data_IF_036095596413
#
_entry.id   IF_036095596413
#
_cell.length_a   1.000
_cell.length_b   1.000
_cell.length_c   1.000
_cell.angle_alpha   90.00
_cell.angle_beta   90.00
_cell.angle_gamma   90.00
#
_symmetry.space_group_name_H-M   'P 1'
#
loop_
_entity.id
_entity.type
_entity.pdbx_description
1 polymer ?
#
# COMPACT_ATOMS: atom_id res chain seq x y z
N UNK A 1 25.72 1.43 -0.14
CA UNK A 1 24.98 2.59 0.71
C UNK A 1 25.34 2.54 1.84
N UNK A 2 26.62 2.94 2.39
CA UNK A 2 27.07 2.49 3.99
C UNK A 2 26.87 4.08 5.06
N UNK A 3 24.93 4.16 4.74
CA UNK A 3 24.51 4.83 5.85
C UNK A 3 23.22 4.36 6.57
N UNK A 4 23.22 5.35 7.77
CA UNK A 4 22.29 4.70 8.88
C UNK A 4 21.26 5.93 8.84
N UNK A 5 20.30 5.36 9.12
CA UNK A 5 18.92 6.18 9.56
C UNK A 5 19.33 6.49 10.98
N UNK A 6 18.68 7.54 11.66
CA UNK A 6 19.07 7.47 13.09
C UNK A 6 17.52 8.71 13.28
N UNK A 7 16.42 8.00 14.39
CA UNK A 7 16.07 8.66 14.94
C UNK A 7 16.75 9.18 16.24
N UNK A 8 16.61 10.36 16.77
CA UNK A 8 17.56 11.33 17.99
C UNK A 8 16.33 11.98 18.22
N UNK A 9 16.39 11.96 20.54
CA UNK A 9 15.62 12.60 20.42
C UNK A 9 16.71 13.78 21.52
N UNK A 10 16.47 15.09 21.35
CA UNK A 10 17.34 15.88 22.08
C UNK A 10 17.03 16.61 22.61
N UNK A 11 17.11 16.64 24.04
CA UNK A 11 16.47 17.66 25.49
C UNK A 11 17.26 18.59 25.46
N UNK A 12 17.22 19.94 25.38
CA UNK A 12 17.88 21.23 25.76
C UNK A 12 17.54 22.01 26.76
N UNK A 13 18.06 21.86 27.96
CA UNK A 13 17.76 22.30 28.89
C UNK A 13 17.71 24.22 29.30
N UNK A 14 16.98 24.67 29.59
CA UNK A 14 17.21 26.62 29.63
C UNK A 14 17.68 26.85 28.05
N UNK A 15 16.96 26.73 27.15
CA UNK A 15 16.95 27.12 25.73
C UNK A 15 17.88 28.24 25.52
N UNK A 16 19.38 28.32 25.48
CA UNK A 16 19.71 29.85 24.90
C UNK A 16 19.97 29.62 23.37
N UNK A 17 19.89 30.49 22.71
CA UNK A 17 19.95 30.19 21.48
C UNK A 17 21.13 29.73 20.77
N UNK A 18 22.21 30.04 21.81
CA UNK A 18 23.44 29.23 21.51
C UNK A 18 23.54 27.98 21.69
N UNK A 19 22.76 26.73 22.37
CA UNK A 19 22.74 25.61 22.31
C UNK A 19 21.87 25.10 21.30
N UNK A 20 20.68 25.14 20.41
CA UNK A 20 20.56 24.83 19.55
C UNK A 20 21.56 25.16 18.39
N UNK A 21 22.06 26.41 18.17
CA UNK A 21 23.08 27.11 16.77
C UNK A 21 24.57 25.48 17.47
N UNK A 22 24.63 25.42 18.44
CA UNK A 22 26.22 23.88 18.46
C UNK A 22 25.10 22.89 17.93
N UNK A 23 24.21 22.67 18.01
CA UNK A 23 23.72 21.42 17.79
C UNK A 23 23.67 20.90 16.44
N UNK A 24 23.18 22.21 15.77
CA UNK A 24 22.96 22.91 14.83
C UNK A 24 24.46 22.21 13.85
N UNK A 25 25.97 22.66 14.25
CA UNK A 25 26.92 22.84 13.79
C UNK A 25 27.22 21.58 13.73
N UNK A 26 27.06 20.59 14.74
CA UNK A 26 27.18 18.98 15.20
C UNK A 26 27.01 18.06 13.37
N UNK A 27 25.38 18.56 13.29
CA UNK A 27 24.83 18.09 12.44
C UNK A 27 25.66 18.36 10.56
N UNK A 28 25.96 19.71 10.79
CA UNK A 28 26.55 19.84 9.62
C UNK A 28 27.87 19.40 9.71
N UNK A 29 28.37 19.47 11.17
CA UNK A 29 29.95 18.65 10.77
C UNK A 29 30.39 17.22 10.11
N UNK A 30 29.22 16.65 10.40
CA UNK A 30 28.84 14.70 9.67
C UNK A 30 28.38 14.84 8.80
N UNK A 31 27.79 15.96 7.91
CA UNK A 31 26.92 15.92 6.63
C UNK A 31 25.89 15.35 7.00
N UNK A 32 25.20 15.74 7.79
CA UNK A 32 23.71 15.01 8.35
C UNK A 32 22.85 15.31 7.05
N UNK A 33 22.04 13.92 6.41
CA UNK A 33 20.85 14.49 5.62
C UNK A 33 19.61 14.67 6.91
N UNK A 34 19.25 15.80 6.92
CA UNK A 34 17.91 15.57 7.64
C UNK A 34 16.42 16.00 7.33
N UNK A 35 15.98 14.69 7.21
CA UNK A 35 14.52 14.04 6.62
C UNK A 35 13.13 15.09 7.29
N UNK A 36 13.35 15.05 8.60
CA UNK A 36 12.16 15.71 9.77
C UNK A 36 13.06 16.00 10.77
N UNK A 37 12.76 16.99 10.91
CA UNK A 37 13.23 18.31 12.16
C UNK A 37 11.88 18.69 12.83
N UNK A 38 11.37 18.89 14.15
CA UNK A 38 10.53 19.52 15.27
C UNK A 38 10.82 19.59 16.68
N UNK A 39 10.75 20.71 16.97
CA UNK A 39 10.85 21.13 18.25
C UNK A 39 8.96 20.91 19.20
N UNK A 40 9.55 20.69 20.10
CA UNK A 40 8.01 20.57 21.00
C UNK A 40 8.50 21.28 22.59
N UNK A 41 7.79 21.64 23.64
CA UNK A 41 7.85 22.07 25.24
C UNK A 41 7.98 20.47 25.54
N UNK A 42 9.61 20.44 26.66
CA UNK A 42 9.19 19.00 27.13
C UNK A 42 8.01 19.06 28.07
N UNK A 43 8.14 17.79 28.21
CA UNK A 43 6.60 16.96 28.98
C UNK A 43 7.22 17.47 30.45
N UNK A 44 8.22 16.97 30.90
CA UNK A 44 8.70 17.33 32.30
C UNK A 44 9.92 18.34 32.00
N UNK A 45 9.54 19.50 32.39
CA UNK A 45 10.77 20.44 32.21
C UNK A 45 11.43 20.33 33.58
N UNK A 46 12.64 20.12 33.55
CA UNK A 46 13.68 19.72 35.18
C UNK A 46 14.43 21.11 35.43
N UNK A 47 14.51 22.59 34.88
CA UNK A 47 15.07 23.03 34.94
C UNK A 47 14.37 24.67 35.01
N UNK A 48 14.00 24.44 33.65
CA UNK A 48 12.93 26.46 33.54
C UNK A 48 11.68 25.74 32.57
N UNK A 49 10.78 26.98 32.44
CA UNK A 49 9.82 26.48 31.55
C UNK A 49 9.94 26.13 29.80
N UNK A 50 11.14 26.74 29.45
CA UNK A 50 11.74 26.94 28.30
C UNK A 50 12.58 25.66 27.85
N UNK A 51 12.68 24.58 28.50
CA UNK A 51 12.91 22.87 28.16
C UNK A 51 12.12 22.95 26.86
N UNK A 52 12.97 22.78 25.66
CA UNK A 52 12.67 21.75 24.64
C UNK A 52 13.13 20.40 24.05
N UNK A 53 12.14 19.80 23.95
CA UNK A 53 12.51 18.58 23.35
C UNK A 53 12.43 18.53 21.52
N UNK A 54 13.49 18.09 20.93
CA UNK A 54 13.92 17.78 19.40
C UNK A 54 13.29 16.74 19.23
N UNK A 55 13.21 16.40 17.74
CA UNK A 55 12.94 15.17 16.83
C UNK A 55 13.62 15.31 15.96
N UNK A 56 14.75 14.73 15.74
CA UNK A 56 15.46 14.93 14.15
C UNK A 56 15.31 13.26 13.67
N UNK A 57 14.58 12.99 12.66
CA UNK A 57 14.90 12.23 11.72
C UNK A 57 16.06 12.37 10.45
N UNK A 58 17.45 11.80 10.79
CA UNK A 58 18.47 11.74 10.31
C UNK A 58 19.19 11.02 9.40
N UNK A 59 20.11 11.27 8.47
CA UNK A 59 21.19 10.00 7.86
C UNK A 59 22.40 10.33 8.18
N UNK A 60 23.07 9.51 8.45
CA UNK A 60 24.98 9.47 8.61
C UNK A 60 25.47 8.51 7.79
N UNK A 61 26.76 8.86 7.96
CA UNK A 61 27.65 7.23 7.33
C UNK A 61 27.69 6.29 8.87
N UNK A 62 27.85 5.30 8.04
CA UNK A 62 27.34 4.17 9.51
C UNK A 62 28.62 4.18 10.66
N UNK A 63 29.93 4.62 10.12
CA UNK A 63 31.01 4.25 11.48
C UNK A 63 30.84 5.73 11.43
N UNK A 64 30.47 7.29 11.60
CA UNK A 64 29.89 8.04 11.78
C UNK A 64 28.80 7.97 13.40
N UNK A 65 27.90 7.21 13.51
CA UNK A 65 26.96 7.46 13.99
C UNK A 65 27.80 7.35 15.40
N UNK A 66 28.34 6.85 16.47
CA UNK A 66 28.89 6.75 17.34
C UNK A 66 29.33 8.19 17.87
N UNK A 67 30.11 8.32 16.78
CA UNK A 67 30.64 9.74 16.79
C UNK A 67 30.03 10.93 16.91
N UNK A 68 28.63 10.87 16.03
CA UNK A 68 27.84 12.11 16.31
C UNK A 68 27.18 12.36 17.48
N UNK A 69 26.75 11.03 17.85
CA UNK A 69 25.76 10.77 19.04
C UNK A 69 26.48 11.25 20.17
N UNK A 70 27.86 11.02 20.44
CA UNK A 70 28.90 11.10 21.28
C UNK A 70 28.88 13.51 21.30
N UNK A 71 29.20 13.68 20.02
CA UNK A 71 29.47 14.44 19.82
C UNK A 71 27.85 16.01 19.98
N UNK A 72 26.60 14.97 20.16
CA UNK A 72 25.30 15.49 20.40
C UNK A 72 25.54 15.73 21.71
N UNK A 73 25.79 15.08 22.62
CA UNK A 73 26.07 14.84 24.23
C UNK A 73 26.74 15.63 25.06
N UNK A 74 27.58 16.39 23.96
CA UNK A 74 29.02 17.58 24.45
C UNK A 74 27.57 18.78 24.66
N UNK A 75 26.53 18.77 23.68
CA UNK A 75 26.15 19.86 23.49
C UNK A 75 24.15 19.88 23.38
N UNK A 76 23.79 18.46 24.10
CA UNK A 76 22.36 18.75 25.14
C UNK A 76 22.26 18.11 26.00
N UNK A 77 21.22 18.10 26.86
CA UNK A 77 21.26 17.92 28.29
C UNK A 77 21.14 16.39 28.46
N UNK A 78 20.09 15.50 26.91
CA UNK A 78 19.70 14.38 27.12
C UNK A 78 19.54 14.26 25.67
N UNK A 79 20.48 12.66 25.05
CA UNK A 79 20.43 12.60 23.88
C UNK A 79 19.77 11.21 23.61
N UNK A 80 18.56 10.34 23.24
CA UNK A 80 18.02 9.32 22.77
C UNK A 80 18.42 8.91 21.80
N UNK A 81 18.59 7.79 21.08
CA UNK A 81 18.99 7.69 19.93
C UNK A 81 18.06 5.97 19.96
N UNK A 82 17.38 5.77 19.31
CA UNK A 82 16.83 4.68 18.34
C UNK A 82 18.08 4.60 17.08
N UNK A 83 18.65 3.61 16.77
CA UNK A 83 19.72 2.94 15.62
C UNK A 83 17.78 2.26 15.79
N UNK A 84 17.26 2.44 14.08
CA UNK A 84 16.35 1.79 14.01
C UNK A 84 17.05 0.46 13.63
N UNK A 85 16.90 -0.68 14.15
CA UNK A 85 16.83 -2.00 13.24
C UNK A 85 16.12 -1.93 12.34
N UNK A 86 16.42 -1.18 10.77
CA UNK A 86 15.86 -0.78 10.10
C UNK A 86 14.51 -1.51 9.60
N UNK A 87 13.55 -0.61 10.96
CA UNK A 87 11.92 -1.16 10.84
C UNK A 87 12.04 -0.95 9.68
N UNK A 88 11.59 -2.01 8.59
CA UNK A 88 11.22 -1.63 7.05
C UNK A 88 9.93 -0.67 7.28
N UNK A 89 10.27 0.21 6.15
CA UNK A 89 9.50 1.21 6.17
C UNK A 89 8.27 0.76 5.97
N UNK A 90 6.72 1.12 6.65
CA UNK A 90 5.35 0.90 5.99
C UNK A 90 4.81 2.64 6.36
N UNK A 91 3.32 2.37 5.64
CA UNK A 91 2.62 3.14 5.07
C UNK A 91 2.03 4.13 6.98
N UNK A 92 2.08 5.33 7.18
CA UNK A 92 1.65 5.25 8.44
C UNK A 92 -0.26 6.34 8.13
N UNK A 93 0.18 6.56 7.58
CA UNK A 93 -1.51 7.17 6.30
C UNK A 93 -1.71 6.71 5.20
N UNK A 94 -3.01 6.65 5.43
CA UNK A 94 -3.64 5.89 3.81
C UNK A 94 -2.88 6.22 2.51
N UNK A 95 -2.82 8.29 2.50
CA UNK A 95 -2.24 8.47 1.45
C UNK A 95 -0.94 8.03 1.04
N UNK A 96 0.10 7.41 2.19
CA UNK A 96 1.39 6.47 1.87
C UNK A 96 1.00 5.86 0.70
N UNK A 97 0.17 4.82 1.05
CA UNK A 97 -0.05 3.69 -0.05
C UNK A 97 0.27 4.08 -1.32
N UNK A 98 0.14 5.12 -1.93
CA UNK A 98 0.68 6.04 -2.77
C UNK A 98 2.40 5.30 -3.25
N UNK A 99 2.95 5.16 -2.06
CA UNK A 99 4.10 4.27 -2.66
C UNK A 99 4.55 2.72 -2.35
N UNK A 100 3.17 2.11 -2.60
CA UNK A 100 2.95 0.54 -2.11
C UNK A 100 3.00 0.08 -2.98
N UNK A 101 3.77 -0.09 -4.77
CA UNK A 101 3.22 -0.23 -5.42
C UNK A 101 4.79 -1.44 -6.21
N UNK A 102 5.31 -2.03 -4.72
CA UNK A 102 6.90 -3.37 -5.44
C UNK A 102 5.75 -4.47 -6.27
N UNK A 103 6.21 -4.72 -7.33
CA UNK A 103 5.68 -5.45 -7.87
C UNK A 103 6.63 -6.37 -8.62
N UNK A 104 5.98 -7.94 -8.00
CA UNK A 104 6.60 -9.26 -8.36
C UNK A 104 6.53 -9.30 -9.70
N UNK A 105 7.19 -9.39 -10.49
CA UNK A 105 7.73 -9.87 -11.91
C UNK A 105 7.44 -11.31 -12.47
N UNK A 106 7.38 -12.47 -12.04
CA UNK A 106 7.32 -13.89 -11.70
C UNK A 106 6.27 -14.03 -12.68
N UNK A 107 5.10 -13.71 -13.01
CA UNK A 107 4.05 -14.24 -13.62
C UNK A 107 3.82 -13.03 -14.75
N UNK A 108 4.37 -12.14 -15.45
CA UNK A 108 4.33 -11.10 -16.17
C UNK A 108 4.22 -11.79 -17.65
N UNK A 109 3.38 -11.69 -18.35
CA UNK A 109 2.98 -12.00 -19.72
C UNK A 109 4.54 -11.39 -20.74
N UNK A 110 4.97 -10.67 -19.80
CA UNK A 110 6.26 -10.39 -20.96
C UNK A 110 7.59 -10.65 -20.59
N UNK A 111 7.36 -11.38 -19.52
CA UNK A 111 8.58 -11.56 -19.04
C UNK A 111 8.80 -13.90 -18.40
N UNK A 112 7.22 -14.56 -18.80
CA UNK A 112 7.04 -15.42 -18.20
C UNK A 112 6.65 -16.51 -19.57
N UNK A 113 7.25 -17.15 -19.74
CA UNK A 113 6.95 -17.91 -21.67
C UNK A 113 6.24 -19.37 -21.08
N UNK A 114 5.87 -19.42 -20.07
CA UNK A 114 4.67 -19.85 -19.43
C UNK A 114 3.44 -19.34 -19.48
N UNK A 115 3.31 -18.42 -19.84
CA UNK A 115 1.90 -17.08 -19.34
C UNK A 115 1.20 -17.48 -21.16
N UNK A 116 -0.08 -17.71 -21.05
CA UNK A 116 -0.99 -18.33 -21.99
C UNK A 116 -0.82 -16.87 -23.05
N UNK A 117 -0.84 -15.95 -22.76
CA UNK A 117 -0.61 -14.34 -23.08
C UNK A 117 1.16 -14.20 -23.90
N UNK A 118 2.15 -15.02 -23.99
CA UNK A 118 3.21 -14.34 -23.89
C UNK A 118 3.78 -14.01 -25.15
N UNK A 119 3.03 -14.84 -26.28
CA UNK A 119 3.09 -14.36 -27.56
C UNK A 119 1.77 -13.56 -27.83
N UNK A 120 1.00 -13.19 -27.46
CA UNK A 120 0.13 -12.21 -27.70
C UNK A 120 0.50 -11.03 -27.80
N UNK A 121 0.85 -10.02 -28.62
CA UNK A 121 0.75 -8.54 -28.36
C UNK A 121 0.29 -7.66 -27.95
N UNK A 122 -0.86 -8.26 -28.48
CA UNK A 122 -1.94 -7.34 -28.37
C UNK A 122 -2.62 -7.53 -26.81
N UNK A 123 -2.68 -8.61 -26.37
CA UNK A 123 -2.58 -8.71 -24.69
C UNK A 123 -1.46 -8.05 -23.98
N UNK A 124 -0.28 -8.24 -24.27
CA UNK A 124 0.85 -7.48 -23.59
C UNK A 124 0.26 -6.02 -23.57
N UNK A 125 0.47 -4.95 -24.53
CA UNK A 125 -0.36 -3.95 -24.67
C UNK A 125 -1.39 -3.22 -23.62
N UNK A 126 -2.39 -4.52 -24.09
CA UNK A 126 -3.67 -4.18 -22.98
C UNK A 126 -3.53 -4.38 -21.70
N UNK A 127 -2.46 -5.58 -21.22
CA UNK A 127 -2.19 -5.56 -20.33
C UNK A 127 -1.13 -3.81 -19.47
N UNK A 128 0.19 -3.43 -20.18
CA UNK A 128 0.22 -2.37 -19.58
C UNK A 128 -0.60 -1.09 -19.63
N UNK A 129 -1.80 -1.47 -20.24
CA UNK A 129 -2.77 0.17 -20.37
C UNK A 129 -3.31 0.12 -19.11
N UNK A 130 -3.44 -1.54 -18.20
CA UNK A 130 -3.72 -1.52 -17.13
C UNK A 130 -2.53 -0.92 -15.90
N UNK A 131 -1.80 -1.74 -16.25
CA UNK A 131 -0.81 -1.52 -14.89
C UNK A 131 -0.34 0.77 -15.12
N UNK A 132 -0.42 1.07 -16.34
CA UNK A 132 -0.30 2.82 -16.55
C UNK A 132 -1.22 3.48 -15.86
N UNK A 133 -2.73 2.96 -15.96
CA UNK A 133 -3.65 3.35 -15.17
C UNK A 133 -3.65 3.41 -13.07
N UNK A 134 -2.89 2.25 -12.78
CA UNK A 134 -2.80 1.88 -11.51
C UNK A 134 -1.69 2.81 -10.87
N UNK A 135 -0.54 3.02 -12.00
CA UNK A 135 0.65 3.32 -11.42
C UNK A 135 0.11 4.97 -11.70
N UNK A 136 -0.60 5.63 -11.97
CA UNK A 136 -0.93 7.22 -12.26
C UNK A 136 -2.09 6.95 -11.19
N UNK A 137 -2.57 6.28 -10.39
CA UNK A 137 -3.62 6.55 -9.64
C UNK A 137 -3.11 7.27 -8.66
N UNK A 138 -3.96 8.28 -7.45
CA UNK A 138 -3.52 8.43 -6.47
C UNK A 138 -4.65 8.76 -5.47
N UNK A 139 -4.60 8.54 -4.05
CA UNK A 139 -5.43 8.30 -2.99
C UNK A 139 -6.23 9.52 -3.14
N UNK A 140 -7.27 9.42 -3.28
CA UNK A 140 -8.49 10.92 -3.59
C UNK A 140 -8.99 10.66 -5.23
N UNK A 141 -8.62 10.33 -5.31
CA UNK A 141 -9.14 10.39 -7.66
C UNK A 141 -10.07 9.36 -7.56
N UNK A 142 -11.14 9.97 -8.20
CA UNK A 142 -11.84 8.62 -8.73
C UNK A 142 -11.43 7.78 -9.37
N UNK A 143 -11.30 6.15 -9.48
CA UNK A 143 -11.01 5.40 -9.78
C UNK A 143 -11.61 5.08 -11.57
N UNK A 144 -10.36 4.60 -12.39
CA UNK A 144 -10.57 4.60 -14.15
C UNK A 144 -11.55 3.43 -14.34
N UNK A 145 -12.52 4.32 -15.08
CA UNK A 145 -13.37 3.65 -15.62
C UNK A 145 -12.83 2.42 -17.14
N UNK A 146 -12.84 1.68 -17.08
CA UNK A 146 -12.36 0.52 -18.17
C UNK A 146 -13.81 -0.23 -19.25
N UNK A 147 -13.32 0.88 -20.53
CA UNK A 147 -14.44 -0.14 -21.29
C UNK A 147 -13.70 -1.60 -21.67
N UNK A 148 -14.18 -2.26 -21.23
CA UNK A 148 -13.56 -3.77 -21.61
C UNK A 148 -14.18 -4.27 -22.66
N UNK A 149 -13.53 -5.12 -23.75
CA UNK A 149 -13.63 -5.43 -24.79
C UNK A 149 -14.70 -6.91 -25.29
N UNK A 150 -15.33 -6.89 -26.18
CA UNK A 150 -16.76 -8.56 -26.15
C UNK A 150 -15.99 -9.10 -25.68
N UNK A 151 -14.28 -9.75 -26.17
CA UNK A 151 -13.60 -10.61 -25.92
C UNK A 151 -13.18 -10.85 -24.52
N UNK A 152 -12.89 -9.78 -23.30
CA UNK A 152 -12.62 -9.99 -22.17
C UNK A 152 -14.08 -9.99 -21.45
N UNK A 153 -15.06 -9.43 -21.76
CA UNK A 153 -16.40 -9.09 -21.48
C UNK A 153 -17.26 -10.79 -21.59
N UNK A 154 -16.55 -11.62 -22.77
CA UNK A 154 -17.01 -13.21 -22.72
C UNK A 154 -15.90 -14.31 -22.35
N UNK A 155 -14.65 -13.89 -21.65
CA UNK A 155 -13.87 -14.71 -20.78
C UNK A 155 -14.37 -14.64 -19.40
N UNK A 156 -14.84 -13.14 -18.93
CA UNK A 156 -15.33 -13.32 -17.97
C UNK A 156 -17.09 -13.84 -17.66
N UNK A 157 -18.00 -13.83 -18.72
CA UNK A 157 -18.89 -14.51 -18.77
C UNK A 157 -18.96 -16.25 -18.20
N UNK A 158 -17.79 -16.70 -19.02
CA UNK A 158 -17.23 -18.02 -18.86
C UNK A 158 -17.41 -18.30 -17.50
N UNK A 159 -16.40 -17.44 -16.75
CA UNK A 159 -15.74 -17.82 -15.35
C UNK A 159 -16.71 -17.58 -14.67
N UNK A 160 -17.37 -16.61 -14.59
CA UNK A 160 -18.94 -16.05 -14.21
C UNK A 160 -20.04 -17.39 -13.85
N UNK A 161 -20.32 -17.97 -14.91
CA UNK A 161 -21.31 -18.81 -14.90
C UNK A 161 -21.21 -20.15 -14.38
N UNK A 162 -19.60 -20.68 -14.62
CA UNK A 162 -19.05 -21.84 -14.15
C UNK A 162 -19.32 -21.49 -12.21
N UNK A 163 -18.07 -20.78 -11.96
CA UNK A 163 -18.14 -20.65 -10.38
C UNK A 163 -19.67 -20.17 -9.91
N UNK A 164 -20.87 -19.51 -10.55
CA UNK A 164 -22.37 -19.26 -10.00
C UNK A 164 -22.69 -20.22 -9.72
N UNK A 165 -22.16 -21.25 -10.97
CA UNK A 165 -23.25 -22.92 -10.48
C UNK A 165 -23.18 -23.42 -9.54
N UNK A 166 -21.81 -23.04 -8.60
CA UNK A 166 -20.96 -23.80 -8.01
C UNK A 166 -21.53 -23.07 -6.22
N UNK A 167 -21.13 -22.11 -6.31
CA UNK A 167 -21.31 -21.52 -4.66
C UNK A 167 -22.93 -21.81 -4.03
N UNK A 168 -23.76 -22.05 -4.59
CA UNK A 168 -25.22 -22.94 -3.29
C UNK A 168 -24.48 -23.98 -2.83
N UNK A 169 -23.72 -24.56 -3.32
CA UNK A 169 -23.47 -25.98 -2.67
C UNK A 169 -21.91 -25.49 -1.91
N UNK A 170 -20.88 -24.72 -2.48
CA UNK A 170 -19.62 -24.68 -2.01
C UNK A 170 -19.22 -23.45 -1.16
N UNK A 171 -19.83 -22.22 -1.39
CA UNK A 171 -19.39 -20.82 -0.67
C UNK A 171 -20.10 -20.92 0.45
N UNK A 172 -19.15 -20.03 1.57
CA UNK A 172 -20.31 -20.10 2.67
C UNK A 172 -21.54 -18.90 2.59
N UNK A 173 -22.13 -18.78 3.65
CA UNK A 173 -23.09 -17.84 3.93
C UNK A 173 -23.06 -16.60 3.71
N UNK A 174 -21.91 -16.49 4.37
CA UNK A 174 -21.21 -14.62 3.87
C UNK A 174 -21.46 -14.17 2.82
N UNK A 175 -20.80 -15.15 2.12
CA UNK A 175 -20.19 -14.93 0.84
C UNK A 175 -21.59 -14.65 -0.01
N UNK A 176 -22.75 -15.74 0.18
CA UNK A 176 -23.92 -15.90 -0.48
C UNK A 176 -24.40 -14.40 -0.78
N UNK A 177 -24.70 -14.08 0.91
CA UNK A 177 -25.74 -13.15 0.93
C UNK A 177 -24.80 -11.72 0.57
N UNK A 178 -23.30 -11.89 0.20
CA UNK A 178 -22.83 -10.49 -0.13
C UNK A 178 -22.70 -10.67 -1.80
N UNK A 179 -22.92 -11.43 -2.42
CA UNK A 179 -22.40 -11.40 -3.73
C UNK A 179 -24.23 -11.34 -3.89
N UNK A 180 -25.10 -11.76 -3.52
CA UNK A 180 -26.83 -11.21 -3.86
C UNK A 180 -26.77 -9.76 -4.40
N UNK A 181 -26.14 -9.16 -3.08
CA UNK A 181 -26.18 -7.45 -3.01
C UNK A 181 -25.36 -7.29 -4.32
N UNK A 182 -24.02 -7.77 -4.59
CA UNK A 182 -23.28 -7.23 -5.53
C UNK A 182 -24.22 -7.28 -7.01
N UNK A 183 -24.44 -8.66 -7.03
CA UNK A 183 -25.56 -8.72 -8.21
C UNK A 183 -26.35 -7.63 -8.44
N UNK A 184 -26.96 -7.23 -7.44
CA UNK A 184 -28.24 -6.25 -7.42
C UNK A 184 -27.77 -4.49 -7.29
N UNK A 185 -26.82 -4.25 -6.88
CA UNK A 185 -26.04 -2.64 -6.81
C UNK A 185 -24.95 -2.61 -7.09
N UNK A 186 -24.12 -3.74 -7.82
CA UNK A 186 -22.66 -3.72 -8.56
C UNK A 186 -22.64 -3.66 -10.04
N UNK A 187 -23.98 -4.10 -10.74
CA UNK A 187 -23.52 -4.71 -11.91
C UNK A 187 -23.07 -6.11 -12.22
N UNK A 188 -23.03 -6.84 -11.13
CA UNK A 188 -22.33 -8.50 -11.39
C UNK A 188 -23.70 -9.19 -12.23
N UNK A 189 -22.98 -9.14 -13.59
CA UNK A 189 -23.60 -10.26 -14.10
C UNK A 189 -22.82 -11.01 -15.33
N UNK A 190 -23.47 -11.49 -15.60
CA UNK A 190 -22.61 -12.48 -16.92
C UNK A 190 -21.59 -11.66 -17.89
N UNK A 191 -22.92 -10.66 -18.07
CA UNK A 191 -22.44 -9.91 -19.39
C UNK A 191 -22.01 -9.07 -19.10
N UNK A 192 -21.56 -8.38 -18.14
CA UNK A 192 -20.69 -7.27 -17.57
C UNK A 192 -20.07 -7.31 -16.24
N UNK A 193 -18.50 -6.92 -17.06
CA UNK A 193 -17.36 -6.70 -15.76
C UNK A 193 -17.58 -5.30 -15.00
N UNK A 194 -17.73 -5.65 -13.28
CA UNK A 194 -18.06 -4.96 -12.50
C UNK A 194 -16.68 -3.76 -12.30
N UNK A 195 -17.36 -2.27 -12.24
CA UNK A 195 -16.14 -1.15 -12.23
C UNK A 195 -15.79 -1.11 -10.63
N UNK A 196 -14.57 -0.83 -10.77
CA UNK A 196 -13.59 -1.12 -9.25
C UNK A 196 -14.42 0.10 -8.61
N UNK A 197 -14.87 0.95 -9.24
CA UNK A 197 -15.64 2.48 -8.23
C UNK A 197 -16.72 2.53 -8.13
N UNK A 198 -17.27 1.38 -8.15
CA UNK A 198 -18.84 1.23 -8.04
C UNK A 198 -19.22 0.31 -6.81
N UNK A 199 -18.11 -0.94 -6.87
CA UNK A 199 -17.20 -1.82 -5.59
C UNK A 199 -16.73 -1.06 -4.80
N UNK A 200 -15.68 -0.18 -5.01
CA UNK A 200 -15.22 0.48 -3.81
C UNK A 200 -16.10 1.46 -3.02
N UNK A 201 -17.07 1.96 -3.39
CA UNK A 201 -17.96 2.65 -3.03
C UNK A 201 -18.64 1.93 -2.08
N UNK A 202 -19.37 0.61 -2.61
CA UNK A 202 -20.32 -0.35 -1.99
C UNK A 202 -19.65 -0.80 -0.92
N UNK A 203 -18.28 -1.50 -0.68
CA UNK A 203 -17.66 -1.61 0.22
C UNK A 203 -17.64 -1.00 1.31
N UNK A 204 -16.91 0.99 0.70
CA UNK A 204 -16.96 1.77 1.97
C UNK A 204 -17.76 2.09 3.00
N UNK A 205 -19.24 1.78 1.90
CA UNK A 205 -20.48 1.86 3.11
C UNK A 205 -20.63 0.63 4.10
N UNK A 206 -20.09 -0.29 3.65
CA UNK A 206 -20.57 -2.00 3.98
C UNK A 206 -19.50 -1.73 5.17
N UNK A 207 -18.40 -1.52 5.25
CA UNK A 207 -16.87 -2.18 6.09
C UNK A 207 -15.94 -1.29 6.09
N UNK A 208 -16.24 -0.36 5.42
CA UNK A 208 -15.19 0.95 5.43
C UNK A 208 -14.00 0.28 4.56
N UNK A 209 -14.01 -0.85 3.60
CA UNK A 209 -13.05 -1.20 2.82
C UNK A 209 -13.21 -0.34 1.60
N UNK A 210 -11.87 -0.35 0.70
CA UNK A 210 -12.19 0.27 -0.58
C UNK A 210 -10.99 -0.19 -1.32
N UNK A 211 -11.57 -0.12 -2.81
CA UNK A 211 -10.73 -0.78 -3.88
C UNK A 211 -9.60 0.53 -4.56
N UNK A 212 -8.19 0.01 -4.78
CA UNK A 212 -7.52 0.87 -5.39
C UNK A 212 -6.65 -0.67 -6.28
N UNK A 213 -6.38 0.29 -7.44
CA UNK A 213 -5.86 -0.41 -8.39
C UNK A 213 -4.45 -0.85 -8.56
N UNK A 214 -4.27 -2.50 -8.62
CA UNK A 214 -3.20 -2.53 -8.77
C UNK A 214 -2.68 -2.57 -9.98
N UNK A 215 -1.06 -2.56 -10.23
CA UNK A 215 -0.69 -2.68 -11.56
C UNK A 215 -0.53 -3.99 -12.38
N UNK A 216 -0.01 -5.16 -11.58
CA UNK A 216 -0.23 -6.46 -11.56
C UNK A 216 -0.21 -6.80 -9.55
N UNK A 217 0.99 -8.01 -9.54
CA UNK A 217 1.03 -8.97 -8.15
C UNK A 217 2.03 -8.11 -7.52
N UNK A 218 1.52 -7.16 -6.12
CA UNK A 218 2.48 -6.59 -5.52
C UNK A 218 3.29 -7.53 -4.08
N UNK A 219 4.52 -6.88 -4.12
CA UNK A 219 4.84 -7.83 -3.12
C UNK A 219 3.96 -7.92 -1.67
N UNK A 220 4.19 -9.33 -0.82
CA UNK A 220 3.67 -9.05 0.39
C UNK A 220 2.97 -8.27 1.40
N UNK A 221 4.40 -7.64 1.67
CA UNK A 221 4.80 -6.19 2.21
C UNK A 221 3.11 -5.60 2.10
N UNK A 222 3.55 -4.99 0.91
CA UNK A 222 3.17 -3.19 0.26
C UNK A 222 1.10 -4.14 0.16
N UNK A 223 1.19 -5.45 -0.22
CA UNK A 223 -0.41 -5.95 0.07
C UNK A 223 -1.02 -5.89 1.52
N UNK A 224 0.03 -6.65 2.23
CA UNK A 224 -0.51 -6.69 3.81
C UNK A 224 -1.05 -4.86 4.24
N UNK A 225 0.23 -4.33 4.16
CA UNK A 225 0.10 -3.14 4.84
C UNK A 225 -0.90 -2.43 4.36
N UNK A 226 -1.66 -2.15 3.25
CA UNK A 226 -2.75 -1.67 2.89
C UNK A 226 -4.11 -2.15 3.43
N UNK A 227 -4.03 -3.44 3.59
CA UNK A 227 -5.03 -4.51 4.80
C UNK A 227 -5.17 -3.82 5.91
N UNK A 228 -4.00 -3.23 6.67
CA UNK A 228 -4.55 -2.37 7.91
C UNK A 228 -5.12 -0.73 7.56
N UNK A 229 -5.17 0.00 6.60
CA UNK A 229 -6.24 1.22 5.93
C UNK A 229 -7.47 0.17 5.97
N UNK A 230 -7.99 -0.78 5.56
CA UNK A 230 -9.11 -1.31 4.90
C UNK A 230 -9.05 -1.14 3.12
N UNK A 231 -8.05 -1.13 2.61
CA UNK A 231 -7.29 -0.73 1.21
C UNK A 231 -7.27 -2.16 0.78
N UNK A 232 -8.03 -2.55 -0.43
CA UNK A 232 -7.95 -3.63 -1.04
C UNK A 232 -7.29 -3.11 -2.35
N UNK A 233 -6.01 -3.96 -2.83
CA UNK A 233 -5.33 -3.70 -4.05
C UNK A 233 -5.85 -4.44 -4.72
N UNK A 234 -6.51 -4.07 -5.98
CA UNK A 234 -7.34 -5.26 -7.03
C UNK A 234 -6.81 -4.76 -8.12
N UNK A 235 -6.51 -5.62 -9.28
CA UNK A 235 -6.30 -5.73 -10.43
C UNK A 235 -7.37 -5.82 -11.66
N UNK A 236 -7.22 -4.87 -12.40
CA UNK A 236 -8.85 -4.68 -13.53
C UNK A 236 -8.79 -5.46 -15.11
N UNK A 237 -7.37 -6.00 -15.26
CA UNK A 237 -6.83 -6.59 -16.20
C UNK A 237 -7.70 -8.27 -16.49
N UNK A 238 -7.93 -8.64 -16.86
CA UNK A 238 -9.18 -10.34 -17.05
C UNK A 238 -7.88 -10.80 -17.13
N UNK A 239 -7.77 -12.38 -17.10
CA UNK A 239 -7.12 -13.75 -17.86
C UNK A 239 -7.33 -13.96 -19.36
N UNK A 240 -6.20 -14.50 -19.70
CA UNK A 240 -6.14 -14.39 -21.38
C UNK A 240 -7.23 -15.62 -21.70
N UNK A 241 -8.04 -15.41 -22.85
CA UNK A 241 -9.12 -15.51 -23.05
C UNK A 241 -8.27 -17.24 -23.77
N UNK A 242 -7.39 -17.65 -24.08
CA UNK A 242 -6.65 -19.13 -24.83
C UNK A 242 -7.33 -20.09 -23.46
N UNK A 243 -7.08 -19.32 -22.41
CA UNK A 243 -7.34 -20.40 -20.96
C UNK A 243 -8.01 -20.10 -19.62
N UNK A 244 -9.51 -19.77 -20.10
CA UNK A 244 -10.65 -18.76 -19.27
C UNK A 244 -10.74 -19.88 -17.77
N UNK A 245 -10.10 -20.84 -17.34
CA UNK A 245 -10.69 -21.66 -16.71
C UNK A 245 -9.10 -21.46 -16.00
N UNK A 246 -7.81 -21.13 -16.09
CA UNK A 246 -6.91 -21.16 -15.30
C UNK A 246 -6.10 -19.51 -15.32
N UNK A 247 -5.71 -19.36 -14.59
CA UNK A 247 -4.44 -18.02 -14.53
C UNK A 247 -3.62 -18.35 -12.89
N UNK A 248 -2.17 -17.62 -13.96
CA UNK A 248 -1.21 -17.91 -12.97
C UNK A 248 -1.14 -16.38 -12.09
N UNK A 249 -1.95 -15.84 -12.52
CA UNK A 249 -1.67 -14.55 -11.71
C UNK A 249 -3.18 -13.80 -11.01
N UNK A 250 -3.65 -13.03 -10.09
CA UNK A 250 -4.76 -12.49 -9.64
C UNK A 250 -5.35 -11.65 -10.85
N UNK A 251 -6.28 -12.05 -11.38
CA UNK A 251 -7.13 -10.90 -12.50
C UNK A 251 -8.47 -10.56 -11.95
N UNK A 252 -9.20 -9.63 -12.16
CA UNK A 252 -10.36 -9.33 -12.16
C UNK A 252 -11.63 -10.00 -11.87
N UNK A 253 -11.51 -11.36 -12.82
CA UNK A 253 -11.85 -12.47 -12.09
C UNK A 253 -12.03 -13.06 -10.61
N UNK A 254 -10.54 -13.20 -10.29
CA UNK A 254 -10.14 -13.44 -8.93
C UNK A 254 -10.38 -12.42 -7.90
N UNK A 255 -10.84 -11.27 -8.30
CA UNK A 255 -10.41 -10.39 -7.06
C UNK A 255 -12.00 -9.89 -7.02
N UNK A 256 -12.95 -9.82 -8.10
CA UNK A 256 -14.24 -9.11 -7.57
C UNK A 256 -14.74 -10.56 -7.60
N UNK A 257 -14.89 -11.99 -8.15
CA UNK A 257 -15.80 -12.65 -7.66
C UNK A 257 -15.22 -13.99 -6.16
N UNK A 258 -14.07 -13.53 -5.66
CA UNK A 258 -13.24 -14.02 -4.67
C UNK A 258 -13.40 -13.16 -3.88
N UNK A 259 -12.65 -12.16 -3.77
CA UNK A 259 -12.10 -11.32 -2.44
C UNK A 259 -13.70 -10.72 -2.03
N UNK A 260 -13.71 -9.43 -2.94
CA UNK A 260 -15.05 -8.62 -3.27
C UNK A 260 -16.00 -9.27 -1.82
N UNK A 261 -16.72 -10.60 -2.26
CA UNK A 261 -17.96 -10.52 -1.24
C UNK A 261 -17.83 -10.97 -0.26
N UNK A 262 -16.32 -11.17 0.17
CA UNK A 262 -15.79 -11.22 1.66
C UNK A 262 -15.42 -10.17 2.59
N UNK A 263 -15.11 -9.35 1.66
CA UNK A 263 -14.74 -7.83 2.15
C UNK A 263 -15.74 -6.82 2.55
N UNK A 264 -17.10 -7.67 1.97
CA UNK A 264 -18.27 -7.00 2.26
C UNK A 264 -19.09 -7.41 3.36
N UNK A 265 -18.54 -8.58 4.48
CA UNK A 265 -18.80 -8.74 5.80
C UNK A 265 -17.91 -7.96 6.62
N UNK A 266 -18.53 -7.88 7.79
CA UNK A 266 -18.13 -6.85 8.49
C UNK A 266 -17.01 -8.09 9.79
N UNK A 267 -17.06 -8.98 9.92
CA UNK A 267 -16.12 -10.06 10.82
C UNK A 267 -15.18 -10.44 9.67
N UNK A 268 -14.91 -10.68 8.43
CA UNK A 268 -14.31 -10.84 7.65
C UNK A 268 -12.87 -9.72 7.40
N UNK A 269 -13.78 -8.67 7.20
CA UNK A 269 -13.62 -7.34 6.96
C UNK A 269 -12.87 -6.96 8.60
N UNK A 270 -12.55 -6.82 9.40
CA UNK A 270 -11.97 -7.30 10.73
C UNK A 270 -10.55 -7.94 10.33
N UNK A 271 -10.82 -9.41 10.45
CA UNK A 271 -10.42 -10.09 10.36
C UNK A 271 -8.94 -10.00 9.36
N UNK A 272 -9.79 -9.57 8.30
CA UNK A 272 -8.32 -8.90 7.15
C UNK A 272 -7.63 -7.86 7.68
N UNK A 273 -8.32 -6.62 8.66
CA UNK A 273 -7.26 -5.34 8.82
C UNK A 273 -6.44 -5.83 9.85
#
# INVERSE_FOLDING_TARGET
DDRATLILTLTLCSVRKIELSKAAKVFEMFETQIYHFETRRAKKPKKSADDLDIFIECEVHSADVSILITSLKRVADNVKTSREDKVPWFPRKIQDLDKCHHLITKYDPSLDNGHPGFTDLKYKKRRAFFADLALNYRGGDPLPRIEYTAQETATWREVYRKLRSLYPTHACTQYLDAFQQLEKYCGYQEDNIPQLQDVSRFLKERTGFQLRPAAGLLSARDFLASLAFRVFQCTQHIRHFSSPMHSPEPDCCHELLGHVPMLADKEFAQFSQ
#
